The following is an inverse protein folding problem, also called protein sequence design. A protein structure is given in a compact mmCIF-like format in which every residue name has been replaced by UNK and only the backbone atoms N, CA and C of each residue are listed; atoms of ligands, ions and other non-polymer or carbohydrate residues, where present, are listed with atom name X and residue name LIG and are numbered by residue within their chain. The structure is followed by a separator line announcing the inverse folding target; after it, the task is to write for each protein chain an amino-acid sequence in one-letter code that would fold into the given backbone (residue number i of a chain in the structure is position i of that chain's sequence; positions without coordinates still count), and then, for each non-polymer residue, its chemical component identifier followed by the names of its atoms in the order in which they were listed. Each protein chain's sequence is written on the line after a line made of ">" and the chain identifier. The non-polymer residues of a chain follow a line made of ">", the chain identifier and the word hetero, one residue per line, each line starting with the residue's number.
data_IF_578563199540
#
_entry.id   IF_578563199540
#
_cell.length_a   1.000
_cell.length_b   1.000
_cell.length_c   1.000
_cell.angle_alpha   90.00
_cell.angle_beta   90.00
_cell.angle_gamma   90.00
#
_symmetry.space_group_name_H-M   'P 1'
#
loop_
_entity.id
_entity.type
_entity.pdbx_description
1 polymer ?
#
# COMPACT_ATOMS: atom_id res chain seq x y z
N UNK A 1 -6.68 11.25 2.77
CA UNK A 1 -5.71 11.33 3.20
C UNK A 1 -5.17 10.86 1.34
N UNK A 2 -4.24 11.69 0.73
CA UNK A 2 -4.18 11.24 -1.01
C UNK A 2 -3.07 10.52 -0.96
N UNK A 3 -3.68 9.94 -1.86
CA UNK A 3 -2.33 8.06 -2.08
C UNK A 3 -1.05 8.70 -2.20
N UNK A 4 -0.68 10.02 -2.62
CA UNK A 4 0.50 10.48 -2.49
C UNK A 4 1.46 10.44 -1.19
N UNK A 5 0.83 11.09 -0.27
CA UNK A 5 1.07 11.02 1.08
C UNK A 5 1.17 9.48 1.59
N UNK A 6 0.59 8.96 1.66
CA UNK A 6 0.43 7.40 1.85
C UNK A 6 2.12 6.72 1.26
N UNK A 7 2.15 6.90 -0.16
CA UNK A 7 3.77 6.21 -0.92
C UNK A 7 4.86 7.04 -0.10
N UNK A 8 4.39 8.30 0.10
CA UNK A 8 5.97 9.26 0.52
C UNK A 8 6.22 8.52 2.42
N UNK A 9 4.95 8.53 2.74
CA UNK A 9 5.22 8.07 4.27
C UNK A 9 5.97 6.39 4.34
N UNK A 10 5.80 5.94 3.15
CA UNK A 10 5.64 4.32 3.24
C UNK A 10 7.56 4.40 2.51
N UNK A 11 8.10 5.40 1.95
CA UNK A 11 9.41 5.50 1.00
C UNK A 11 8.90 4.88 0.33
N UNK A 12 8.19 4.52 -0.40
CA UNK A 12 8.10 3.68 -1.65
C UNK A 12 8.21 4.40 -2.85
N UNK A 13 8.59 4.10 -3.78
CA UNK A 13 8.56 4.47 -5.33
C UNK A 13 7.03 4.72 -6.19
N UNK A 14 6.52 5.68 -6.93
CA UNK A 14 5.39 5.97 -7.94
C UNK A 14 5.59 4.77 -8.91
N UNK A 15 6.40 3.97 -8.45
CA UNK A 15 5.98 2.50 -9.41
C UNK A 15 5.59 1.39 -8.87
N UNK A 16 5.65 1.57 -7.39
CA UNK A 16 4.84 0.35 -6.22
C UNK A 16 3.67 0.34 -6.59
N UNK A 17 3.03 -0.48 -6.71
CA UNK A 17 1.66 -1.34 -7.26
C UNK A 17 0.73 -0.74 -5.58
N UNK A 18 -0.17 -0.33 -6.17
CA UNK A 18 -1.18 0.56 -5.37
C UNK A 18 -1.90 -0.72 -4.73
N UNK A 19 -2.70 -1.58 -5.36
CA UNK A 19 -3.25 -3.02 -4.51
C UNK A 19 -2.04 -3.30 -3.39
N UNK A 20 -0.65 -3.70 -3.54
CA UNK A 20 -0.03 -3.73 -2.34
C UNK A 20 0.15 -2.90 -1.14
N UNK A 21 -0.06 -1.46 -1.78
CA UNK A 21 -0.03 -0.71 -0.37
C UNK A 21 -1.26 -0.86 0.63
N UNK A 22 -2.49 -0.99 0.14
CA UNK A 22 -4.00 -1.39 0.78
C UNK A 22 -3.19 -2.68 1.52
N UNK A 23 -2.87 -3.75 1.35
CA UNK A 23 -2.72 -5.00 1.61
C UNK A 23 -1.61 -4.97 2.74
N UNK A 24 -0.76 -3.89 2.61
CA UNK A 24 0.73 -3.58 4.07
C UNK A 24 -0.46 -2.35 4.85
N UNK A 25 -0.88 -1.81 4.42
CA UNK A 25 -1.30 -0.94 5.70
C UNK A 25 -3.00 -1.30 5.97
N UNK A 26 -3.69 -2.13 5.31
CA UNK A 26 -5.25 -2.74 6.51
C UNK A 26 -6.16 -1.99 5.93
N UNK A 27 -5.79 -0.63 4.91
CA UNK A 27 -6.87 0.76 3.95
C UNK A 27 -7.37 0.06 3.11
N UNK A 28 -8.68 0.36 3.28
CA UNK A 28 -9.56 0.40 1.96
C UNK A 28 -9.02 1.33 1.02
N UNK A 29 -9.36 1.31 -0.31
CA UNK A 29 -8.87 2.19 -1.16
C UNK A 29 -9.99 3.20 -1.25
N UNK A 30 -9.69 4.49 -1.25
CA UNK A 30 -10.36 5.61 -1.08
C UNK A 30 -11.75 5.27 -1.92
N UNK A 31 -11.81 5.11 -3.21
CA UNK A 31 -12.96 4.79 -3.80
C UNK A 31 -14.00 4.07 -3.60
N UNK A 32 -13.32 2.93 -3.01
CA UNK A 32 -14.29 1.66 -2.34
C UNK A 32 -14.89 2.27 -1.16
N UNK A 33 -14.26 3.09 -0.56
CA UNK A 33 -15.09 3.58 0.82
C UNK A 33 -15.30 5.10 0.54
N UNK A 34 -15.58 5.44 -0.67
CA UNK A 34 -16.46 6.49 -1.17
C UNK A 34 -17.81 5.95 -1.58
N UNK A 35 -17.64 4.90 -2.54
CA UNK A 35 -18.36 3.71 -3.14
C UNK A 35 -19.45 3.13 -2.10
N UNK A 36 -19.40 2.88 -0.85
CA UNK A 36 -19.23 2.61 0.52
C UNK A 36 -20.54 3.04 0.40
N UNK A 37 -21.71 2.77 0.33
CA UNK A 37 -22.55 3.64 0.65
C UNK A 37 -23.49 4.00 1.94
N UNK A 38 -23.03 5.06 2.62
CA UNK A 38 -24.25 5.19 4.14
C UNK A 38 -25.60 5.21 3.57
N UNK A 39 -26.14 4.79 2.92
CA UNK A 39 -27.45 5.70 2.52
C UNK A 39 -28.07 4.52 3.17
N UNK A 40 -28.19 4.57 4.69
CA UNK A 40 -29.28 4.86 5.54
C UNK A 40 -30.03 5.74 5.90
N UNK A 41 -30.86 6.49 5.10
CA UNK A 41 -32.03 7.90 5.41
C UNK A 41 -32.56 7.37 6.53
N UNK A 42 -32.12 7.98 7.82
CA UNK A 42 -32.81 7.63 8.88
C UNK A 42 -34.09 9.45 9.12
N UNK A 43 -34.45 10.09 8.26
CA UNK A 43 -35.37 11.07 8.35
C UNK A 43 -35.73 10.85 6.65
N UNK A 44 -36.79 11.29 6.87
CA UNK A 44 -37.72 11.46 5.78
C UNK A 44 -37.36 12.81 5.39
N UNK A 45 -36.79 14.00 5.67
CA UNK A 45 -35.55 14.72 4.45
C UNK A 45 -35.16 14.17 3.98
N UNK A 46 -33.94 13.14 4.66
CA UNK A 46 -33.04 12.74 3.81
C UNK A 46 -33.38 11.67 2.90
N UNK A 47 -34.65 11.50 2.47
CA UNK A 47 -35.06 10.51 1.53
C UNK A 47 -35.39 11.37 1.12
N UNK A 48 -35.98 12.20 1.27
CA UNK A 48 -36.42 13.46 -0.32
C UNK A 48 -35.09 14.25 -0.86
N UNK A 49 -34.05 14.12 -0.50
CA UNK A 49 -33.08 14.58 -0.82
C UNK A 49 -31.96 13.33 -1.65
N UNK A 50 -32.45 11.71 -1.40
CA UNK A 50 -31.81 10.70 -2.39
C UNK A 50 -32.45 10.60 -3.48
N UNK A 51 -34.20 10.90 -2.94
CA UNK A 51 -34.91 10.86 -4.23
C UNK A 51 -34.82 11.70 -5.50
N UNK A 52 -34.51 12.80 -5.26
CA UNK A 52 -34.17 14.22 -5.97
C UNK A 52 -32.75 14.23 -6.36
N UNK A 53 -31.74 13.26 -6.08
CA UNK A 53 -29.98 13.11 -6.24
C UNK A 53 -30.46 11.69 -7.50
N UNK A 54 -31.26 10.67 -7.39
CA UNK A 54 -32.00 9.80 -8.21
C UNK A 54 -32.56 10.13 -9.60
N UNK A 55 -33.29 11.51 -8.92
CA UNK A 55 -33.92 12.12 -10.41
C UNK A 55 -33.10 12.78 -11.24
N UNK A 56 -32.19 13.49 -10.44
CA UNK A 56 -31.51 14.23 -11.22
C UNK A 56 -30.31 13.41 -12.06
N UNK A 57 -30.17 11.92 -11.28
CA UNK A 57 -29.01 11.19 -12.49
C UNK A 57 -29.79 10.26 -13.07
N UNK A 58 -30.55 10.37 -13.35
CA UNK A 58 -31.63 9.80 -14.37
C UNK A 58 -32.27 10.56 -15.72
N UNK A 59 -31.79 12.05 -15.37
CA UNK A 59 -32.39 13.12 -16.22
C UNK A 59 -30.89 13.46 -16.75
N UNK A 60 -29.66 12.61 -16.41
CA UNK A 60 -28.46 13.05 -16.90
C UNK A 60 -27.87 13.93 -16.31
N UNK A 61 -28.11 15.04 -14.67
CA UNK A 61 -27.73 15.59 -14.06
C UNK A 61 -26.75 15.13 -13.54
N UNK A 62 -25.68 16.20 -12.90
CA UNK A 62 -24.82 15.96 -11.93
C UNK A 62 -25.52 15.70 -10.90
N UNK A 63 -25.13 14.25 -9.82
CA UNK A 63 -25.74 14.31 -8.58
C UNK A 63 -24.73 13.65 -7.63
N UNK A 64 -24.83 13.22 -5.70
CA UNK A 64 -24.17 12.63 -6.03
C UNK A 64 -23.69 10.68 -5.58
N UNK A 65 -25.42 10.75 -5.82
CA UNK A 65 -25.81 9.43 -5.91
C UNK A 65 -25.33 8.95 -7.41
N UNK A 66 -25.35 9.90 -8.23
CA UNK A 66 -24.65 9.59 -10.01
C UNK A 66 -23.49 9.26 -9.63
N UNK A 67 -22.73 10.11 -8.62
CA UNK A 67 -21.34 10.46 -8.39
C UNK A 67 -20.59 8.75 -8.03
N UNK A 68 -21.72 8.51 -6.90
CA UNK A 68 -21.78 7.09 -6.75
C UNK A 68 -21.56 5.66 -7.49
N UNK A 69 -22.55 5.98 -8.38
CA UNK A 69 -22.66 4.96 -9.36
C UNK A 69 -21.67 5.22 -10.50
N UNK A 70 -20.68 6.05 -10.84
CA UNK A 70 -19.65 6.36 -11.48
C UNK A 70 -18.91 5.39 -10.72
N UNK A 71 -18.37 5.86 -9.58
CA UNK A 71 -17.80 5.68 -8.81
C UNK A 71 -17.23 3.95 -8.59
N UNK A 72 -18.54 3.32 -8.41
CA UNK A 72 -19.00 1.75 -8.60
C UNK A 72 -17.82 1.53 -10.14
N UNK A 73 -18.86 1.73 -10.73
CA UNK A 73 -18.36 1.29 -12.72
C UNK A 73 -16.46 1.81 -12.43
N UNK A 74 -16.18 2.83 -11.92
CA UNK A 74 -15.06 2.98 -12.28
C UNK A 74 -14.15 2.33 -11.36
N UNK A 75 -14.49 0.91 -10.62
CA UNK A 75 -13.52 0.74 -9.95
C UNK A 75 -12.91 -0.52 -10.77
N UNK A 76 -11.67 -0.86 -10.25
CA UNK A 76 -10.41 -1.67 -11.32
C UNK A 76 -10.88 -3.50 -11.13
N UNK A 77 -12.20 -3.54 -10.71
CA UNK A 77 -12.80 -4.79 -10.36
C UNK A 77 -14.21 -4.89 -10.57
N UNK A 78 -14.70 -5.75 -11.21
CA UNK A 78 -16.60 -5.99 -11.36
C UNK A 78 -17.15 -5.64 -9.91
N UNK A 79 -18.25 -4.48 -9.92
CA UNK A 79 -18.96 -4.70 -8.43
C UNK A 79 -20.42 -4.56 -9.64
N UNK A 80 -21.52 -5.09 -8.53
CA UNK A 80 -23.05 -4.80 -9.03
C UNK A 80 -23.22 -2.96 -9.62
N UNK A 81 -24.07 -2.89 -10.47
CA UNK A 81 -24.88 -1.96 -10.57
C UNK A 81 -25.27 -1.06 -8.94
N UNK A 82 -25.25 0.28 -8.88
CA UNK A 82 -26.28 0.60 -8.22
C UNK A 82 -27.60 0.43 -8.45
N UNK A 83 -28.68 -0.20 -7.87
CA UNK A 83 -30.30 -0.77 -8.13
C UNK A 83 -30.90 0.88 -8.42
N UNK A 84 -32.05 0.76 -9.06
CA UNK A 84 -33.06 1.53 -9.06
C UNK A 84 -33.34 2.52 -7.38
N UNK A 85 -33.70 3.51 -7.33
CA UNK A 85 -34.07 3.82 -5.34
C UNK A 85 -35.51 2.99 -5.16
N UNK A 86 -36.28 2.70 -6.16
CA UNK A 86 -37.58 1.89 -5.77
C UNK A 86 -37.09 0.51 -5.33
N UNK A 87 -35.70 0.03 -5.74
CA UNK A 87 -35.91 -1.18 -5.17
C UNK A 87 -34.79 -1.45 -4.02
N UNK A 88 -34.46 0.22 -3.74
CA UNK A 88 -33.63 -0.10 -2.49
C UNK A 88 -33.94 0.09 -1.08
N UNK A 89 -33.51 -1.25 -0.30
CA UNK A 89 -33.81 -1.45 0.74
C UNK A 89 -32.77 -1.29 1.53
N UNK A 90 -32.75 -1.06 2.60
CA UNK A 90 -31.46 -1.77 3.88
C UNK A 90 -30.86 -3.04 3.53
N UNK A 91 -31.68 -4.45 3.47
CA UNK A 91 -30.91 -5.75 2.88
C UNK A 91 -29.96 -5.26 2.09
N UNK A 92 -30.48 -4.91 0.83
CA UNK A 92 -29.94 -4.61 -0.28
C UNK A 92 -28.58 -3.86 -0.46
N UNK A 93 -28.48 -2.75 0.26
CA UNK A 93 -27.75 -2.15 0.26
C UNK A 93 -26.25 -2.64 1.18
N UNK A 94 -26.88 -3.29 2.50
CA UNK A 94 -25.69 -4.33 3.08
C UNK A 94 -25.59 -5.54 2.33
N UNK A 95 -26.02 -6.16 1.59
CA UNK A 95 -25.68 -7.07 0.40
C UNK A 95 -24.58 -6.30 -1.17
N UNK A 96 -24.67 -5.14 -1.35
CA UNK A 96 -24.24 -4.19 -2.20
C UNK A 96 -22.49 -4.32 -1.39
N UNK A 97 -22.76 -3.78 -0.12
CA UNK A 97 -21.64 -3.39 0.52
C UNK A 97 -20.87 -4.86 0.96
N UNK A 98 -21.25 -5.76 1.41
CA UNK A 98 -20.64 -7.33 1.36
C UNK A 98 -19.76 -7.65 0.67
N UNK A 99 -20.76 -7.52 -0.96
CA UNK A 99 -20.19 -8.07 -2.37
C UNK A 99 -18.73 -7.13 -2.68
N UNK A 100 -19.02 -5.66 -2.44
CA UNK A 100 -17.94 -4.61 -2.55
C UNK A 100 -16.86 -4.98 -1.88
N UNK A 101 -16.81 -5.14 -0.63
CA UNK A 101 -15.68 -5.86 0.05
C UNK A 101 -15.01 -6.99 0.15
N UNK A 102 -15.83 -8.05 -0.44
CA UNK A 102 -15.62 -9.61 -0.98
C UNK A 102 -14.91 -8.88 -2.30
N UNK A 103 -15.20 -8.27 -3.35
CA UNK A 103 -14.64 -8.29 -4.71
C UNK A 103 -13.17 -7.69 -4.77
N UNK A 104 -13.23 -6.39 -3.98
CA UNK A 104 -12.08 -5.75 -3.50
C UNK A 104 -10.53 -6.57 -3.00
N UNK A 105 -11.52 -7.52 -1.89
CA UNK A 105 -10.28 -8.01 -1.12
C UNK A 105 -9.57 -9.11 -2.34
N UNK A 106 -10.53 -9.97 -3.25
CA UNK A 106 -10.07 -10.71 -4.08
C UNK A 106 -9.32 -9.67 -5.33
N UNK A 107 -9.62 -8.35 -5.64
CA UNK A 107 -8.79 -7.71 -6.24
C UNK A 107 -7.28 -7.61 -5.95
N UNK A 108 -7.35 -7.56 -4.66
CA UNK A 108 -6.03 -6.87 -3.93
C UNK A 108 -5.15 -8.10 -3.71
N UNK A 109 -5.74 -9.40 -3.73
CA UNK A 109 -4.96 -10.66 -3.52
C UNK A 109 -4.41 -11.01 -5.38
N UNK A 110 -5.60 -10.72 -6.23
CA UNK A 110 -4.78 -11.23 -7.27
C UNK A 110 -3.77 -10.14 -8.25
N UNK A 111 -3.93 -9.20 -7.49
CA UNK A 111 -3.10 -7.97 -8.00
C UNK A 111 -1.65 -8.47 -7.12
N UNK A 112 -1.75 -8.42 -5.71
CA UNK A 112 -0.43 -9.12 -5.51
C UNK A 112 0.04 -10.24 -6.05
N UNK A 113 -0.68 -11.36 -6.05
CA UNK A 113 -0.23 -12.39 -7.02
C UNK A 113 0.12 -12.82 -8.41
N UNK A 114 -0.40 -11.55 -8.83
CA UNK A 114 -0.06 -11.37 -10.39
C UNK A 114 1.38 -10.43 -10.46
N UNK A 115 1.87 -10.03 -9.49
CA UNK A 115 2.54 -9.11 -9.72
C UNK A 115 3.89 -9.83 -9.48
N UNK A 116 5.38 -10.13 -10.82
CA UNK A 116 6.45 -11.25 -10.78
C UNK A 116 7.61 -10.02 -9.82
N UNK A 117 6.98 -8.54 -9.63
CA UNK A 117 7.86 -7.95 -8.94
C UNK A 117 8.39 -8.22 -7.47
N UNK A 118 7.19 -8.54 -7.06
CA UNK A 118 7.13 -8.93 -5.82
C UNK A 118 6.95 -10.20 -5.56
N UNK A 119 7.74 -11.31 -5.11
CA UNK A 119 7.54 -12.77 -5.14
C UNK A 119 7.17 -12.50 -3.67
N UNK A 120 8.11 -11.87 -2.73
CA UNK A 120 8.03 -12.23 -1.44
C UNK A 120 6.63 -11.77 -0.59
N UNK A 121 5.60 -11.46 -1.35
CA UNK A 121 3.85 -11.17 -0.84
C UNK A 121 3.36 -12.50 -1.41
N UNK A 122 4.00 -13.14 -2.74
CA UNK A 122 2.68 -14.71 -3.18
C UNK A 122 3.12 -15.23 -1.47
N UNK A 123 1.15 -16.10 -1.93
CA UNK A 123 1.06 -16.93 -0.51
C UNK A 123 1.18 -16.32 0.88
N UNK A 124 1.09 -15.02 1.22
CA UNK A 124 1.60 -14.92 2.56
C UNK A 124 0.56 -15.15 3.46
N UNK A 125 0.96 -15.47 4.30
CA UNK A 125 0.19 -16.17 5.61
C UNK A 125 0.53 -14.86 6.36
N UNK A 126 -0.07 -13.97 7.26
CA UNK A 126 0.34 -13.52 8.44
C UNK A 126 0.14 -14.20 9.78
N UNK A 127 1.47 -14.20 10.55
CA UNK A 127 1.40 -14.45 12.44
C UNK A 127 -0.36 -13.98 12.70
N UNK A 128 -0.43 -14.78 13.31
CA UNK A 128 -1.52 -14.81 14.60
C UNK A 128 -1.09 -14.89 15.92
N UNK A 129 -1.49 -14.16 16.95
CA UNK A 129 -1.29 -14.15 18.22
C UNK A 129 -1.61 -15.25 18.90
N UNK A 130 -2.71 -16.07 18.70
CA UNK A 130 -3.17 -17.88 18.85
C UNK A 130 -3.66 -18.29 17.44
N UNK A 131 -3.11 -19.40 17.53
CA UNK A 131 -3.57 -19.79 15.99
C UNK A 131 -2.52 -20.41 15.33
N UNK A 132 -2.77 -21.21 13.85
CA UNK A 132 -2.08 -21.12 12.95
C UNK A 132 -2.24 -19.96 12.40
N UNK A 133 -1.29 -19.31 11.32
CA UNK A 133 -0.67 -17.90 10.44
C UNK A 133 -2.37 -18.08 9.39
N UNK A 134 -2.76 -17.37 9.06
CA UNK A 134 -4.11 -16.86 8.13
C UNK A 134 -3.83 -15.88 7.44
N UNK A 135 -4.13 -16.51 5.62
CA UNK A 135 -4.02 -15.70 4.73
C UNK A 135 -4.97 -13.79 5.31
N UNK A 136 -4.48 -12.80 5.27
CA UNK A 136 -5.49 -11.75 5.33
C UNK A 136 -5.03 -10.72 4.34
N UNK A 137 -5.67 -10.57 3.69
CA UNK A 137 -6.01 -9.94 2.20
C UNK A 137 -5.60 -8.50 2.56
N UNK A 138 -6.03 -8.10 4.08
CA UNK A 138 -5.85 -6.28 4.80
C UNK A 138 -5.60 -6.06 5.78
N UNK A 139 -4.64 -6.24 6.19
CA UNK A 139 -4.35 -5.62 7.71
C UNK A 139 -3.39 -4.40 7.85
N UNK A 140 -2.76 -4.03 8.76
CA UNK A 140 -1.55 -3.39 9.18
C UNK A 140 -0.61 -4.27 9.44
N UNK A 141 0.01 -5.06 8.77
CA UNK A 141 1.12 -5.81 8.46
C UNK A 141 2.29 -5.51 9.95
N UNK A 142 2.68 -6.66 10.37
CA UNK A 142 3.54 -6.61 11.71
C UNK A 142 4.70 -5.71 11.69
N UNK A 143 5.34 -6.07 10.12
CA UNK A 143 6.49 -5.19 10.44
C UNK A 143 6.44 -3.79 10.11
N UNK A 144 5.09 -3.53 10.36
CA UNK A 144 5.05 -2.23 10.34
C UNK A 144 5.35 -0.79 11.64
N UNK A 145 5.38 -2.42 12.79
CA UNK A 145 4.41 -1.45 14.21
C UNK A 145 5.87 -2.36 14.55
N UNK A 146 6.54 -3.73 14.98
CA UNK A 146 7.24 -4.41 15.30
C UNK A 146 8.73 -3.51 15.18
N UNK A 147 9.22 -3.40 13.98
CA UNK A 147 10.35 -2.81 13.23
C UNK A 147 10.47 -1.51 13.61
N UNK A 148 11.10 -0.75 14.90
CA UNK A 148 10.95 0.32 15.72
C UNK A 148 11.64 1.40 14.71
N UNK A 149 13.16 0.86 14.07
CA UNK A 149 14.07 1.94 13.54
C UNK A 149 13.43 1.82 12.19
N UNK A 150 12.83 3.19 11.77
CA UNK A 150 12.44 3.86 10.57
C UNK A 150 13.96 3.11 9.72
N UNK A 151 14.96 3.41 9.41
CA UNK A 151 15.73 2.98 8.07
C UNK A 151 15.35 1.65 8.01
N UNK A 152 15.30 1.07 8.92
CA UNK A 152 15.19 -0.70 8.81
C UNK A 152 13.54 -1.20 8.08
N UNK A 153 12.51 -0.58 8.48
CA UNK A 153 11.39 -0.45 8.19
C UNK A 153 11.34 -0.30 6.88
N UNK A 154 12.29 1.07 6.50
CA UNK A 154 12.11 1.82 5.13
C UNK A 154 12.16 0.57 4.06
N UNK A 155 13.34 -0.24 4.54
CA UNK A 155 14.41 -0.75 3.80
C UNK A 155 13.57 -2.12 3.26
N UNK A 156 12.87 -2.59 4.35
CA UNK A 156 12.62 -3.85 4.20
C UNK A 156 10.56 -3.70 3.53
N UNK A 157 9.83 -2.64 3.40
CA UNK A 157 9.02 -2.07 3.04
C UNK A 157 9.26 -2.10 1.40
N UNK A 158 10.07 -1.44 1.37
CA UNK A 158 10.67 -1.25 0.05
C UNK A 158 11.10 -2.24 -0.50
N UNK A 159 11.90 -3.32 0.02
CA UNK A 159 11.93 -4.70 -0.54
C UNK A 159 10.46 -5.17 -0.27
N UNK A 160 9.76 -5.34 0.09
CA UNK A 160 8.35 -6.21 -0.05
C UNK A 160 7.92 -5.18 -1.07
N UNK A 161 7.64 -3.82 -1.08
CA UNK A 161 6.72 -3.16 -2.14
C UNK A 161 7.53 -3.22 -3.59
N UNK A 162 8.51 -4.04 -3.55
CA UNK A 162 9.25 -4.32 -5.14
C UNK A 162 9.86 -2.81 -5.56
N UNK A 163 10.57 -2.01 -4.58
CA UNK A 163 10.80 -0.42 -4.69
C UNK A 163 12.33 -0.96 -5.50
N UNK A 164 13.25 -1.78 -4.92
CA UNK A 164 14.51 -2.33 -5.48
C UNK A 164 14.51 -3.08 -6.46
N UNK A 165 15.25 -2.40 -7.16
CA UNK A 165 15.55 -3.10 -8.71
C UNK A 165 16.74 -4.42 -8.57
N UNK A 166 15.43 -5.74 -9.18
CA UNK A 166 16.84 -6.32 -8.97
C UNK A 166 16.38 -6.85 -10.54
N UNK A 167 17.75 -7.14 -11.30
CA UNK A 167 17.58 -7.54 -12.80
C UNK A 167 16.92 -8.90 -13.07
N UNK A 168 17.06 -9.76 -11.93
CA UNK A 168 16.08 -11.31 -12.32
C UNK A 168 15.12 -10.80 -11.99
N UNK A 169 13.76 -9.98 -11.59
CA UNK A 169 12.81 -10.00 -11.34
C UNK A 169 11.77 -8.90 -12.91
N UNK A 170 12.82 -7.94 -13.23
CA UNK A 170 12.37 -6.75 -13.82
C UNK A 170 12.19 -6.14 -15.50
N UNK A 171 13.33 -7.75 -15.39
CA UNK A 171 14.25 -7.63 -17.26
C UNK A 171 13.29 -8.60 -17.42
N UNK A 172 12.71 -8.71 -19.06
CA UNK A 172 12.42 -9.34 -19.88
C UNK A 172 13.45 -10.45 -19.93
N UNK A 173 13.46 -11.83 -19.69
CA UNK A 173 14.26 -12.96 -19.93
C UNK A 173 14.43 -13.11 -21.78
N UNK A 174 13.57 -12.90 -22.10
CA UNK A 174 13.80 -13.08 -23.58
C UNK A 174 14.73 -11.93 -24.42
N UNK A 175 14.26 -10.78 -23.97
CA UNK A 175 15.24 -9.67 -24.32
C UNK A 175 16.52 -9.57 -23.86
N UNK A 176 16.90 -9.71 -22.44
CA UNK A 176 18.51 -9.75 -22.04
C UNK A 176 18.95 -10.95 -22.00
N UNK A 177 20.42 -10.89 -22.30
CA UNK A 177 21.11 -12.06 -22.47
C UNK A 177 21.29 -12.51 -20.60
N UNK A 178 21.07 -13.56 -19.95
CA UNK A 178 21.61 -13.99 -19.07
C UNK A 178 22.50 -13.75 -18.40
N UNK A 179 23.52 -13.65 -18.94
CA UNK A 179 24.89 -12.52 -18.12
C UNK A 179 24.68 -11.38 -17.76
N UNK A 180 24.13 -10.48 -18.43
CA UNK A 180 23.31 -9.85 -18.08
C UNK A 180 22.17 -9.37 -17.04
N UNK A 181 21.60 -10.62 -16.60
CA UNK A 181 20.88 -10.58 -15.41
C UNK A 181 21.05 -11.07 -14.33
N UNK A 182 22.90 -11.75 -14.52
CA UNK A 182 23.37 -11.88 -13.42
C UNK A 182 23.38 -10.87 -12.44
N UNK A 183 23.80 -10.96 -11.29
CA UNK A 183 23.83 -10.87 -9.59
C UNK A 183 24.93 -9.42 -10.12
N UNK A 184 24.62 -8.53 -9.89
CA UNK A 184 26.46 -7.06 -10.54
C UNK A 184 27.01 -7.19 -9.55
N UNK A 185 27.25 -7.82 -7.85
CA UNK A 185 28.39 -8.11 -7.06
C UNK A 185 29.05 -9.19 -7.17
N UNK A 186 28.20 -10.42 -7.22
CA UNK A 186 29.16 -11.51 -7.64
C UNK A 186 29.04 -12.31 -8.71
N UNK A 187 28.53 -11.56 -9.66
CA UNK A 187 28.09 -12.10 -11.09
C UNK A 187 27.76 -13.68 -10.85
N UNK A 188 27.23 -14.53 -10.23
CA UNK A 188 27.15 -15.72 -9.78
C UNK A 188 25.84 -16.54 -10.50
N UNK A 189 24.92 -15.65 -10.22
CA UNK A 189 23.61 -16.49 -10.06
C UNK A 189 22.36 -15.25 -11.10
N UNK A 190 21.18 -15.44 -10.83
CA UNK A 190 20.42 -14.68 -11.35
C UNK A 190 20.01 -13.55 -10.24
N UNK A 191 20.03 -12.16 -10.76
CA UNK A 191 20.07 -11.15 -9.44
C UNK A 191 18.61 -10.83 -8.96
N UNK A 192 17.71 -11.99 -7.76
CA UNK A 192 16.77 -11.96 -7.08
C UNK A 192 16.79 -11.57 -5.64
N UNK A 193 15.99 -11.40 -4.76
CA UNK A 193 15.81 -11.05 -3.67
C UNK A 193 16.45 -12.33 -2.91
N UNK A 194 16.26 -13.54 -3.15
CA UNK A 194 16.84 -14.04 -2.34
C UNK A 194 18.42 -14.77 -2.55
N UNK A 195 18.75 -14.37 -4.10
CA UNK A 195 19.90 -14.62 -4.09
C UNK A 195 20.77 -13.44 -3.36
N UNK A 196 20.65 -12.18 -3.63
CA UNK A 196 21.33 -11.20 -3.04
C UNK A 196 21.24 -11.04 -1.52
N UNK A 197 20.48 -11.67 -0.91
CA UNK A 197 20.35 -11.33 0.41
C UNK A 197 20.75 -12.90 1.17
N UNK A 198 20.43 -13.72 1.04
CA UNK A 198 20.83 -15.55 0.99
C UNK A 198 21.80 -16.15 0.89
N UNK A 199 21.97 -15.32 -1.02
CA UNK A 199 23.30 -16.98 -1.59
C UNK A 199 24.28 -15.76 -2.01
N UNK A 200 24.19 -14.42 -1.79
CA UNK A 200 25.26 -13.89 -2.35
C UNK A 200 26.25 -13.61 -1.93
N UNK A 201 27.82 -14.04 -2.70
CA UNK A 201 29.18 -14.25 -2.27
C UNK A 201 29.72 -12.74 -1.44
N UNK A 202 29.27 -11.35 -2.26
CA UNK A 202 29.68 -10.52 -1.64
C UNK A 202 29.94 -10.25 -0.07
N UNK A 203 31.03 -9.39 -0.18
CA UNK A 203 31.71 -9.69 1.44
C UNK A 203 30.77 -8.86 2.46
N UNK A 204 30.42 -8.15 1.91
CA UNK A 204 29.60 -7.08 2.58
C UNK A 204 28.41 -7.87 3.10
N UNK A 205 27.53 -8.31 1.96
CA UNK A 205 26.48 -9.19 2.08
C UNK A 205 26.63 -10.94 3.26
N UNK A 206 27.56 -11.38 2.98
CA UNK A 206 27.95 -12.17 3.97
C UNK A 206 28.47 -12.19 5.25
N UNK A 207 29.55 -10.89 5.44
CA UNK A 207 29.47 -10.18 6.79
C UNK A 207 27.77 -9.65 7.38
N UNK A 208 27.16 -9.37 7.11
CA UNK A 208 26.15 -8.92 7.58
C UNK A 208 25.06 -10.15 7.45
N UNK A 209 25.25 -11.03 6.95
CA UNK A 209 24.21 -12.92 7.07
C UNK A 209 24.70 -13.57 8.84
N UNK A 210 26.30 -13.29 8.12
CA UNK A 210 26.74 -13.69 10.02
C UNK A 210 26.42 -12.83 10.69
N UNK A 211 26.31 -11.94 10.72
CA UNK A 211 25.60 -11.02 12.08
C UNK A 211 23.83 -11.27 12.18
N UNK A 212 23.20 -11.70 10.94
CA UNK A 212 22.12 -12.07 11.26
C UNK A 212 22.02 -13.70 11.74
N UNK A 213 23.09 -14.41 11.51
CA UNK A 213 22.98 -15.47 11.90
C UNK A 213 22.84 -15.48 13.25
N UNK A 214 24.45 -14.94 13.89
CA UNK A 214 24.47 -14.77 15.57
C UNK A 214 22.97 -14.62 15.93
N UNK A 215 22.37 -12.93 15.96
CA UNK A 215 21.56 -12.80 16.38
C UNK A 215 20.00 -13.53 16.19
N UNK A 216 20.08 -14.79 15.22
CA UNK A 216 19.23 -15.56 15.37
C UNK A 216 19.12 -16.52 16.38
N UNK A 217 20.40 -17.11 16.35
CA UNK A 217 21.42 -18.12 17.27
C UNK A 217 21.02 -17.31 18.80
N UNK A 218 21.34 -16.45 19.13
CA UNK A 218 21.68 -15.74 20.75
C UNK A 218 20.12 -15.32 20.98
N UNK A 219 19.14 -14.53 19.97
CA UNK A 219 17.90 -14.12 20.64
C UNK A 219 16.70 -15.01 20.98
N UNK A 220 17.00 -16.02 19.53
CA UNK A 220 15.74 -16.56 19.69
C UNK A 220 15.90 -17.85 19.20
N UNK A 221 17.10 -19.03 19.31
CA UNK A 221 17.98 -20.28 19.25
C UNK A 221 17.25 -20.44 17.89
N UNK A 222 16.99 -19.76 16.95
CA UNK A 222 16.99 -20.35 15.66
C UNK A 222 18.44 -20.14 14.79
N UNK A 223 18.48 -21.53 14.18
CA UNK A 223 19.53 -21.90 13.32
C UNK A 223 18.91 -21.36 11.86
N UNK A 224 20.26 -20.63 11.42
CA UNK A 224 19.99 -20.56 9.72
C UNK A 224 20.95 -21.19 8.69
N UNK A 225 19.95 -22.35 7.91
CA UNK A 225 20.87 -22.92 6.96
C UNK A 225 22.16 -22.68 6.84
N UNK A 226 22.80 -23.35 7.08
CA UNK A 226 24.16 -23.03 6.26
C UNK A 226 24.07 -22.61 4.90
N UNK A 227 23.63 -23.52 4.56
CA UNK A 227 23.81 -23.72 2.64
C UNK A 227 21.81 -23.88 2.50
N UNK A 228 21.52 -22.50 1.64
CA UNK A 228 20.30 -21.82 1.07
C UNK A 228 20.44 -22.66 -0.33
N UNK A 229 19.35 -23.40 -0.73
CA UNK A 229 19.18 -23.35 -2.63
C UNK A 229 18.56 -22.67 -2.98
N UNK A 230 18.78 -22.30 -4.33
CA UNK A 230 18.01 -21.25 -4.91
C UNK A 230 16.45 -21.01 -4.96
N UNK A 231 15.77 -22.24 -4.89
CA UNK A 231 14.57 -22.65 -4.89
C UNK A 231 14.04 -22.21 -3.14
N UNK A 232 14.84 -22.83 -2.41
CA UNK A 232 14.60 -22.20 -0.74
C UNK A 232 14.49 -21.02 -0.57
N UNK A 233 15.50 -20.18 -1.41
CA UNK A 233 15.99 -18.79 -1.07
C UNK A 233 15.22 -17.95 -0.52
N UNK A 234 13.82 -17.79 -1.49
CA UNK A 234 12.48 -17.28 -1.83
C UNK A 234 11.85 -17.65 -0.26
N UNK A 235 11.41 -18.85 -0.19
CA UNK A 235 10.51 -19.48 1.40
C UNK A 235 10.94 -18.96 2.49
N UNK A 236 12.99 -19.08 2.47
CA UNK A 236 13.89 -19.34 4.17
C UNK A 236 13.52 -17.38 4.35
N UNK A 237 13.34 -16.77 3.15
CA UNK A 237 13.20 -15.10 3.46
C UNK A 237 11.91 -14.94 3.42
N UNK A 238 10.96 -15.15 3.54
CA UNK A 238 9.38 -14.98 3.42
C UNK A 238 9.06 -15.67 4.79
N UNK A 239 9.84 -16.98 5.68
CA UNK A 239 9.66 -17.59 6.77
C UNK A 239 10.61 -16.36 7.51
N UNK A 240 11.18 -16.03 7.42
CA UNK A 240 11.99 -15.10 8.52
C UNK A 240 11.45 -13.72 8.79
N UNK A 241 10.80 -13.29 7.39
CA UNK A 241 10.37 -11.53 7.26
C UNK A 241 8.73 -11.82 8.02
N UNK A 242 7.95 -12.59 7.72
CA UNK A 242 6.79 -13.20 8.53
C UNK A 242 6.01 -13.82 9.98
N UNK A 243 7.44 -13.95 10.65
CA UNK A 243 7.75 -14.15 11.71
C UNK A 243 7.58 -13.34 12.85
N UNK A 244 6.88 -12.99 13.52
CA UNK A 244 7.29 -11.93 14.78
C UNK A 244 7.91 -11.87 15.54
N UNK A 245 9.31 -12.67 15.64
CA UNK A 245 10.15 -12.59 16.66
C UNK A 245 11.46 -12.02 15.33
N UNK A 246 11.49 -13.05 14.30
CA UNK A 246 12.62 -12.50 13.82
C UNK A 246 12.67 -11.27 13.18
N UNK A 247 11.60 -10.59 12.50
CA UNK A 247 11.11 -9.89 11.53
C UNK A 247 12.39 -8.49 11.75
N UNK A 248 12.16 -7.84 13.02
CA UNK A 248 12.98 -6.97 13.25
C UNK A 248 15.03 -7.14 13.09
N UNK A 249 15.63 -8.00 13.20
CA UNK A 249 17.17 -8.54 13.23
C UNK A 249 16.85 -8.88 11.24
N UNK A 250 15.56 -9.01 11.14
CA UNK A 250 16.12 -9.59 9.85
C UNK A 250 15.61 -8.16 9.00
N UNK A 251 14.92 -7.02 9.07
CA UNK A 251 15.09 -6.03 8.76
C UNK A 251 16.53 -5.02 8.90
N UNK A 252 16.66 -5.29 10.39
CA UNK A 252 17.71 -4.65 10.26
C UNK A 252 19.12 -5.38 9.55
N UNK A 253 19.00 -6.50 8.82
CA UNK A 253 20.37 -7.26 7.85
C UNK A 253 20.53 -6.29 6.66
N UNK A 254 18.53 -6.30 6.27
CA UNK A 254 17.96 -6.33 4.72
C UNK A 254 18.90 -4.92 4.48
N UNK A 255 18.43 -4.00 5.46
CA UNK A 255 19.25 -2.30 5.53
C UNK A 255 20.55 -2.82 5.59
N UNK A 256 20.99 -3.07 5.94
CA UNK A 256 22.75 -3.44 5.47
C UNK A 256 23.60 -3.87 4.30
N UNK A 257 22.73 -4.81 3.92
CA UNK A 257 22.65 -5.15 2.93
C UNK A 257 22.52 -3.94 1.90
N UNK A 258 20.87 -3.45 1.80
CA UNK A 258 20.84 -2.85 1.10
C UNK A 258 21.78 -1.39 0.69
N UNK A 259 22.15 -0.72 2.02
CA UNK A 259 22.98 0.38 2.35
C UNK A 259 24.35 0.05 1.85
N UNK A 260 24.96 -1.25 1.82
CA UNK A 260 26.03 -1.54 0.92
C UNK A 260 25.94 -1.32 -0.50
N UNK A 261 24.40 -1.82 -1.03
CA UNK A 261 23.93 -2.12 -2.50
C UNK A 261 24.05 -0.14 -3.22
N UNK A 262 24.61 0.11 -3.55
CA UNK A 262 24.64 1.44 -4.11
C UNK A 262 23.80 1.34 -5.39
N UNK A 263 23.51 0.69 -6.01
CA UNK A 263 23.01 0.09 -7.12
C UNK A 263 21.21 -0.09 -7.32
N UNK A 264 20.62 -0.02 -6.19
CA UNK A 264 19.05 -0.01 -5.58
C UNK A 264 18.32 1.07 -6.34
N UNK A 265 18.79 2.11 -6.80
CA UNK A 265 18.10 3.58 -6.96
C UNK A 265 17.36 4.16 -6.09
N UNK A 266 18.09 5.53 -6.10
CA UNK A 266 17.63 6.34 -5.75
C UNK A 266 18.69 5.89 -4.03
N UNK A 267 19.46 7.14 -3.10
CA UNK A 267 20.19 6.59 -2.13
C UNK A 267 18.74 6.34 -1.08
N UNK A 268 18.51 5.43 -0.29
CA UNK A 268 17.77 5.23 0.87
C UNK A 268 17.58 6.89 1.35
N UNK A 269 16.49 7.47 1.17
CA UNK A 269 16.27 8.62 2.01
C UNK A 269 16.52 9.03 3.10
N UNK A 270 18.18 9.61 3.30
CA UNK A 270 18.55 9.44 4.36
C UNK A 270 17.72 10.78 4.82
N UNK A 271 16.63 10.39 5.74
CA UNK A 271 15.51 11.04 6.38
C UNK A 271 15.40 12.62 6.61
N UNK A 272 15.83 13.10 5.58
CA UNK A 272 16.36 14.68 5.90
C UNK A 272 16.17 15.83 4.52
N UNK A 273 16.65 15.57 3.51
CA UNK A 273 16.83 16.24 2.35
C UNK A 273 16.18 15.95 0.83
N UNK A 274 15.27 15.00 0.79
CA UNK A 274 14.64 14.83 -0.86
C UNK A 274 12.89 15.00 -0.82
N UNK A 275 12.47 15.79 0.03
CA UNK A 275 10.81 15.92 0.06
C UNK A 275 11.40 17.93 -1.19
N UNK A 276 12.22 17.72 -1.15
CA UNK A 276 12.47 19.27 -2.61
C UNK A 276 12.42 18.34 -4.34
N UNK A 277 11.00 19.16 -4.79
CA UNK A 277 10.97 18.50 -5.80
C UNK A 277 12.52 18.17 -6.43
N UNK A 278 12.89 17.33 -7.13
CA UNK A 278 13.91 16.71 -8.20
C UNK A 278 14.00 17.67 -9.51
N UNK A 279 14.37 18.85 -9.47
CA UNK A 279 14.03 19.24 -11.10
C UNK A 279 12.77 20.04 -11.24
N UNK A 280 13.05 21.32 -11.85
CA UNK A 280 12.08 22.21 -11.87
C UNK A 280 11.20 22.10 -13.61
N UNK A 281 11.68 21.04 -14.27
CA UNK A 281 11.31 20.31 -15.30
C UNK A 281 9.83 19.27 -14.74
N UNK A 282 10.12 18.50 -13.56
CA UNK A 282 8.83 17.72 -12.93
C UNK A 282 7.67 18.62 -12.88
N UNK A 283 7.73 19.99 -12.94
CA UNK A 283 6.68 20.93 -12.83
C UNK A 283 5.97 20.88 -14.05
N UNK A 284 5.83 21.07 -14.83
CA UNK A 284 5.29 21.36 -16.14
C UNK A 284 4.53 19.98 -16.75
N UNK A 285 4.89 19.10 -16.20
CA UNK A 285 4.01 17.93 -16.70
C UNK A 285 2.79 17.67 -15.86
N UNK A 286 2.35 18.32 -14.65
CA UNK A 286 1.22 17.98 -13.77
C UNK A 286 0.27 19.09 -14.22
N UNK A 287 0.12 19.85 -15.12
CA UNK A 287 -0.61 20.70 -15.59
C UNK A 287 -1.80 19.46 -16.41
N UNK A 288 -2.43 18.39 -15.65
CA UNK A 288 -3.67 17.87 -16.36
C UNK A 288 -5.02 18.55 -14.98
N UNK A 289 -5.78 19.39 -15.81
CA UNK A 289 -6.90 19.32 -16.00
C UNK A 289 -7.45 19.85 -14.40
N UNK A 290 -7.55 21.10 -13.74
CA UNK A 290 -8.43 22.05 -13.64
C UNK A 290 -9.76 22.11 -14.69
N UNK A 291 -10.42 21.16 -14.39
CA UNK A 291 -11.96 22.12 -15.12
C UNK A 291 -12.12 23.17 -15.22
N UNK A 292 -11.81 24.10 -15.97
CA UNK A 292 -12.36 25.78 -15.98
C UNK A 292 -13.66 25.85 -16.42
N UNK A 293 -14.07 25.86 -14.99
CA UNK A 293 -15.62 26.40 -14.60
C UNK A 293 -15.80 27.81 -15.66
N UNK A 294 -16.87 28.16 -16.49
CA UNK A 294 -17.44 28.82 -17.02
C UNK A 294 -16.79 29.42 -18.44
N UNK A 295 -17.63 28.84 -18.83
CA UNK A 295 -18.56 29.66 -20.82
C UNK A 295 -19.54 30.68 -20.05
N UNK A 296 -19.86 31.39 -19.49
CA UNK A 296 -20.67 32.37 -19.83
C UNK A 296 -20.29 34.14 -19.58
N UNK A 297 -20.02 34.29 -20.66
CA UNK A 297 -19.40 35.94 -20.98
C UNK A 297 -20.68 36.89 -20.75
N UNK A 298 -21.31 37.83 -20.29
CA UNK A 298 -21.79 39.17 -20.92
C UNK A 298 -21.61 40.23 -19.68
N UNK A 299 -20.98 41.10 -20.17
CA UNK A 299 -20.81 42.66 -19.34
C UNK A 299 -19.61 42.98 -18.79
N UNK A 300 -18.93 44.11 -19.47
CA UNK A 300 -17.70 44.61 -19.00
C UNK A 300 -17.77 46.07 -17.71
N UNK A 301 -16.58 47.04 -17.88
CA UNK A 301 -15.86 46.79 -16.70
C UNK A 301 -16.22 47.65 -15.20
N UNK A 302 -15.16 47.32 -14.47
CA UNK A 302 -15.08 48.50 -13.23
C UNK A 302 -14.28 48.14 -11.94
N UNK A 303 -12.72 48.80 -12.21
CA UNK A 303 -12.15 49.07 -11.39
C UNK A 303 -11.26 48.57 -10.02
N UNK A 304 -10.77 48.19 -9.28
CA UNK A 304 -10.02 49.21 -7.65
C UNK A 304 -9.03 47.87 -7.81
N UNK A 305 -7.97 47.83 -8.04
CA UNK A 305 -6.64 48.05 -6.89
C UNK A 305 -6.85 47.59 -5.41
N UNK A 306 -6.49 47.21 -4.40
CA UNK A 306 -6.62 47.79 -3.32
C UNK A 306 -6.39 46.44 -1.71
N UNK A 307 -4.84 46.58 -1.63
CA UNK A 307 -4.97 45.76 -0.03
C UNK A 307 -5.53 44.79 0.51
N UNK A 308 -4.50 43.82 0.61
CA UNK A 308 -4.68 43.10 1.76
C UNK A 308 -3.63 41.67 2.03
N UNK A 309 -2.44 41.95 1.99
CA UNK A 309 -1.39 41.39 2.13
C UNK A 309 -1.15 41.63 3.78
N UNK A 310 -1.02 40.91 4.92
CA UNK A 310 -0.90 40.71 5.84
C UNK A 310 -1.78 39.87 6.95
N UNK A 311 -2.56 38.32 6.68
CA UNK A 311 -2.43 38.02 7.75
C UNK A 311 -2.22 36.19 7.69
N UNK A 312 -0.96 35.95 6.64
CA UNK A 312 -0.79 34.61 6.81
C UNK A 312 0.49 33.82 7.19
N UNK A 313 1.14 34.80 8.24
CA UNK A 313 2.33 34.05 8.69
C UNK A 313 2.23 33.68 9.93
N UNK A 314 0.94 32.91 10.59
CA UNK A 314 0.91 32.81 11.91
C UNK A 314 0.56 31.26 12.40
N UNK A 315 0.73 30.65 11.05
CA UNK A 315 -0.04 28.97 11.09
C UNK A 315 1.06 27.91 10.16
N UNK A 316 2.55 28.86 10.60
CA UNK A 316 3.22 27.26 9.85
C UNK A 316 4.24 26.96 10.65
N UNK A 317 4.43 27.22 11.93
CA UNK A 317 5.23 26.74 13.03
C UNK A 317 4.24 25.42 14.06
N UNK A 318 3.45 24.80 13.76
CA UNK A 318 3.68 23.33 14.18
C UNK A 318 3.19 22.15 13.70
N UNK A 319 3.63 21.57 12.97
CA UNK A 319 4.08 20.30 11.81
C UNK A 319 5.30 19.59 12.73
N UNK A 320 4.86 18.88 14.03
CA UNK A 320 5.80 18.43 14.69
C UNK A 320 5.67 16.83 14.14
N UNK A 321 6.48 16.66 13.65
CA UNK A 321 6.52 14.86 13.42
C UNK A 321 5.30 13.88 14.53
N UNK A 322 4.50 13.77 14.23
CA UNK A 322 3.69 12.98 14.40
C UNK A 322 4.35 11.39 14.48
N UNK A 323 4.30 10.37 15.05
CA UNK A 323 4.94 9.02 14.85
C UNK A 323 4.07 8.64 13.72
N UNK A 324 4.63 7.70 12.77
CA UNK A 324 3.22 7.32 11.35
C UNK A 324 2.45 6.19 12.13
N UNK A 325 2.65 5.97 13.35
CA UNK A 325 2.24 5.08 14.69
C UNK A 325 0.40 5.84 14.70
N UNK A 326 0.67 7.16 15.14
CA UNK A 326 -0.03 8.25 15.70
C UNK A 326 -0.80 7.99 14.50
N UNK A 327 -0.30 8.67 13.05
CA UNK A 327 -1.00 8.75 11.86
C UNK A 327 -1.94 7.76 11.32
N UNK A 328 -2.09 6.31 11.70
CA UNK A 328 -2.43 5.71 11.47
C UNK A 328 -3.77 5.49 12.64
N UNK A 329 -3.35 5.46 13.64
CA UNK A 329 -4.24 5.05 14.94
C UNK A 329 -5.38 6.29 14.57
N UNK A 330 -5.40 7.47 14.26
CA UNK A 330 -5.71 8.51 14.14
C UNK A 330 -6.82 8.28 12.67
N UNK A 331 -6.53 7.56 11.78
CA UNK A 331 -7.00 7.26 10.61
C UNK A 331 -7.48 5.87 11.06
N UNK A 332 -7.58 4.87 12.07
CA UNK A 332 -8.33 4.03 12.62
C UNK A 332 -9.31 4.29 13.37
N UNK A 333 -9.16 4.94 14.19
CA UNK A 333 -10.41 6.41 15.13
C UNK A 333 -11.51 7.08 14.38
N UNK A 334 -10.80 7.27 13.30
CA UNK A 334 -11.68 8.31 12.16
C UNK A 334 -12.69 7.11 11.86
N UNK A 335 -12.35 5.87 11.32
CA UNK A 335 -12.91 5.38 10.46
C UNK A 335 -13.68 4.16 10.98
N UNK A 336 -14.05 4.11 12.22
CA UNK A 336 -13.82 3.20 13.52
C UNK A 336 -13.32 1.49 13.37
N UNK A 337 -13.69 0.47 14.08
CA UNK A 337 -12.56 -0.90 13.43
C UNK A 337 -13.42 -1.50 12.60
N UNK A 338 -12.75 -1.63 11.78
CA UNK A 338 -13.04 -3.31 10.84
C UNK A 338 -13.42 -4.30 12.23
N UNK A 339 -14.41 -4.49 11.90
CA UNK A 339 -15.33 -5.77 13.04
C UNK A 339 -14.73 -6.87 11.86
N UNK A 340 -13.67 -7.92 12.11
CA UNK A 340 -13.45 -8.83 11.84
C UNK A 340 -14.36 -9.65 12.51
N UNK A 341 -15.17 -9.89 11.80
CA UNK A 341 -16.50 -11.29 11.93
C UNK A 341 -15.81 -12.26 12.00
N UNK A 342 -15.57 -12.79 13.42
CA UNK A 342 -15.52 -14.23 13.68
C UNK A 342 -16.45 -15.00 13.50
N UNK A 343 -16.58 -15.26 12.25
CA UNK A 343 -17.51 -16.84 11.25
C UNK A 343 -17.02 -18.05 12.19
N UNK A 344 -17.76 -18.12 13.08
CA UNK A 344 -17.54 -19.18 14.09
C UNK A 344 -17.88 -20.60 13.62
N UNK A 345 -16.82 -21.22 12.73
CA UNK A 345 -16.96 -22.85 12.12
C UNK A 345 -17.43 -23.64 13.20
N UNK A 346 -18.40 -24.49 13.03
CA UNK A 346 -18.82 -25.32 14.04
C UNK A 346 -17.65 -26.36 13.62
N UNK A 347 -16.76 -27.02 15.17
CA UNK A 347 -15.90 -27.82 15.13
C UNK A 347 -16.46 -29.39 14.97
N UNK A 348 -16.93 -29.79 14.07
CA UNK A 348 -17.21 -31.59 13.62
C UNK A 348 -15.72 -32.10 14.00
N UNK A 349 -15.75 -32.66 15.32
CA UNK A 349 -14.81 -33.90 15.75
C UNK A 349 -15.20 -34.68 15.24
N UNK A 350 -14.90 -35.84 14.02
CA UNK A 350 -14.85 -36.83 14.12
C UNK A 350 -13.58 -37.31 13.44
N UNK A 351 -12.85 -38.08 13.45
CA UNK A 351 -11.75 -39.18 13.02
C UNK A 351 -10.71 -38.78 12.78
#
# INVERSE_FOLDING_TARGET
>A
MPLLTVISLMGVGKRSGIAQLYSELGIYPLRVRRGSPRLTPESHSAWKALYEADSLRNTGHSSWYGDIAVVLRDLPFATPALPPLADLSSAILDNLQKQLVIAMKQWVIGSVESMVSIPLLHGRLEPQETGAPKRIPLCQRHYLSAVTVTGHRLALTRLLCGSFYFRGLRSNPEIHPAASLSCRKCGGALETPGHVLLQCRDVQTVAAREVLKESLMLDFGMTLRASVTAADAHLVLQELIFNLHTVAPVARFIYKVVRAWRFFGRRLPTMVSELAPDTDEEADFWDFETATEDGYSLYSPGASRGLLEGQVAAVRGNIHVLKTAEVIEILQHAYGPVVGGSVSVPVNANI
#
